data_IF_549232417458
#
_entry.id   IF_549232417458
#
_cell.length_a   1.000
_cell.length_b   1.000
_cell.length_c   1.000
_cell.angle_alpha   90.00
_cell.angle_beta   90.00
_cell.angle_gamma   90.00
#
_symmetry.space_group_name_H-M   'P 1'
#
loop_
_entity.id
_entity.type
_entity.pdbx_description
1 polymer ?
#
# COMPACT_ATOMS: atom_id res chain seq x y z
N UNK A 1 8.25 12.05 -0.37
CA UNK A 1 8.04 10.29 -0.76
C UNK A 1 9.48 9.97 -1.20
N UNK A 2 10.54 10.67 -0.82
CA UNK A 2 11.98 10.37 -1.05
C UNK A 2 12.35 9.08 0.18
N UNK A 3 11.87 9.21 1.61
CA UNK A 3 12.27 8.50 2.74
C UNK A 3 11.07 6.96 3.28
N UNK A 4 10.12 7.29 2.00
CA UNK A 4 9.50 5.53 1.75
C UNK A 4 10.48 4.85 0.80
N UNK A 5 11.46 5.44 -0.34
CA UNK A 5 12.18 4.93 -0.96
C UNK A 5 13.79 4.58 0.03
N UNK A 6 13.56 4.64 1.21
CA UNK A 6 14.79 4.18 2.27
C UNK A 6 14.63 3.37 3.31
N UNK A 7 13.25 2.45 2.83
CA UNK A 7 13.32 1.22 3.89
C UNK A 7 13.75 0.04 3.81
N UNK A 8 14.30 0.11 2.33
CA UNK A 8 15.01 -1.06 2.10
C UNK A 8 16.13 -1.17 3.25
N UNK A 9 16.83 -0.02 3.27
CA UNK A 9 18.27 -0.01 3.96
C UNK A 9 17.84 0.53 5.47
N UNK A 10 17.35 0.82 5.96
CA UNK A 10 16.53 1.07 7.40
C UNK A 10 16.38 0.41 8.17
N UNK A 11 16.96 0.73 9.61
CA UNK A 11 17.06 -0.16 10.40
C UNK A 11 16.01 -0.24 11.44
N UNK A 12 14.82 0.77 10.77
CA UNK A 12 13.08 0.61 11.32
C UNK A 12 12.49 -0.06 11.31
N UNK A 13 12.52 -1.08 10.02
CA UNK A 13 12.19 -2.00 9.99
C UNK A 13 12.81 -3.35 9.74
N UNK A 14 11.68 -4.29 10.67
CA UNK A 14 11.87 -6.02 10.46
C UNK A 14 12.28 -6.27 8.97
N UNK A 15 12.40 -7.81 9.09
CA UNK A 15 13.09 -8.36 7.33
C UNK A 15 10.97 -8.58 6.94
N UNK A 16 10.52 -9.16 7.69
CA UNK A 16 9.36 -9.50 7.40
C UNK A 16 8.45 -8.10 7.26
N UNK A 17 8.29 -7.04 7.41
CA UNK A 17 8.08 -5.35 7.33
C UNK A 17 8.39 -4.97 5.71
N UNK A 18 9.95 -5.02 5.94
CA UNK A 18 10.76 -4.66 4.15
C UNK A 18 9.86 -5.37 3.42
N UNK A 19 9.91 -6.88 3.20
CA UNK A 19 8.78 -7.51 2.30
C UNK A 19 7.36 -7.13 1.92
N UNK A 20 6.88 -6.55 3.10
CA UNK A 20 5.42 -6.72 2.82
C UNK A 20 5.48 -4.88 2.14
N UNK A 21 6.46 -4.24 2.56
CA UNK A 21 6.38 -3.18 1.82
C UNK A 21 7.02 -2.80 0.46
N UNK A 22 8.13 -3.81 -0.22
CA UNK A 22 8.58 -4.16 -1.71
C UNK A 22 7.45 -4.81 -2.32
N UNK A 23 6.34 -5.66 -1.55
CA UNK A 23 5.40 -6.09 -2.29
C UNK A 23 4.35 -5.16 -2.63
N UNK A 24 4.31 -3.98 -1.82
CA UNK A 24 3.00 -3.02 -1.34
C UNK A 24 3.36 -2.22 -2.69
N UNK A 25 4.90 -1.86 -3.30
CA UNK A 25 5.31 -1.17 -3.91
C UNK A 25 5.26 -1.90 -5.68
N UNK A 26 5.28 -2.84 -5.49
CA UNK A 26 5.02 -3.83 -6.63
C UNK A 26 3.41 -3.89 -6.94
N UNK A 27 2.39 -3.84 -6.53
CA UNK A 27 0.85 -3.39 -6.45
C UNK A 27 0.88 -2.09 -6.99
N UNK A 28 1.18 -0.94 -6.31
CA UNK A 28 0.91 0.46 -6.63
C UNK A 28 2.01 0.82 -7.76
N UNK A 29 3.37 -0.07 -8.10
CA UNK A 29 3.68 1.06 -9.24
C UNK A 29 4.21 0.31 -10.35
N UNK A 30 4.86 -1.07 -10.35
CA UNK A 30 5.08 -2.08 -11.29
C UNK A 30 4.83 -3.71 -10.60
N UNK A 31 3.75 -4.16 -11.22
CA UNK A 31 3.79 -6.03 -10.81
C UNK A 31 4.59 -6.87 -11.41
N UNK A 32 5.23 -5.83 -12.06
CA UNK A 32 6.41 -6.65 -12.61
C UNK A 32 7.72 -7.14 -10.99
N UNK A 33 7.90 -6.45 -10.53
CA UNK A 33 8.24 -6.48 -9.76
C UNK A 33 8.13 -7.63 -8.52
N UNK A 34 6.96 -8.36 -8.55
CA UNK A 34 6.57 -9.44 -7.79
C UNK A 34 7.17 -10.60 -8.56
N UNK A 35 8.24 -10.51 -8.81
CA UNK A 35 9.18 -11.48 -9.39
C UNK A 35 9.49 -13.17 -8.43
N UNK A 36 10.01 -14.18 -8.79
CA UNK A 36 10.01 -15.15 -8.02
C UNK A 36 10.94 -15.22 -6.94
N UNK A 37 11.75 -13.77 -7.06
CA UNK A 37 12.20 -13.87 -5.87
C UNK A 37 11.98 -13.45 -4.57
N UNK A 38 10.82 -12.44 -5.26
CA UNK A 38 9.90 -11.56 -3.95
C UNK A 38 8.87 -12.80 -3.82
N UNK A 39 8.54 -13.62 -4.79
CA UNK A 39 7.64 -14.53 -4.10
C UNK A 39 8.05 -15.61 -3.15
N UNK A 40 9.41 -16.02 -3.55
CA UNK A 40 10.29 -16.92 -2.43
C UNK A 40 10.52 -16.62 -1.09
N UNK A 41 11.09 -14.52 -1.12
CA UNK A 41 11.03 -14.42 0.34
C UNK A 41 9.66 -14.35 1.34
N UNK A 42 8.71 -13.69 0.22
CA UNK A 42 7.25 -13.31 1.15
C UNK A 42 6.89 -14.92 1.72
N UNK A 43 7.02 -15.99 0.65
CA UNK A 43 6.56 -17.45 1.24
C UNK A 43 7.46 -17.99 2.43
N UNK A 44 8.93 -17.37 2.32
CA UNK A 44 9.71 -17.98 3.82
C UNK A 44 8.94 -16.71 4.91
N UNK A 45 8.42 -15.75 5.12
CA UNK A 45 8.17 -15.30 6.32
C UNK A 45 6.64 -15.33 5.72
N UNK A 46 5.91 -15.19 5.43
CA UNK A 46 4.35 -14.79 5.50
C UNK A 46 3.78 -16.42 4.94
N UNK A 47 2.58 -17.16 5.25
CA UNK A 47 1.58 -17.84 5.33
C UNK A 47 0.88 -17.71 4.10
N UNK A 48 0.26 -18.26 3.22
CA UNK A 48 -0.76 -17.95 2.39
C UNK A 48 -2.15 -17.26 2.69
N UNK A 49 -2.45 -17.23 4.11
CA UNK A 49 -3.30 -17.06 4.29
C UNK A 49 -2.88 -15.12 4.50
N UNK A 50 -1.85 -14.89 5.41
CA UNK A 50 -1.38 -13.53 5.71
C UNK A 50 -1.05 -12.91 4.14
N UNK A 51 -0.48 -13.67 3.11
CA UNK A 51 -0.47 -13.37 1.55
C UNK A 51 -1.46 -13.09 0.84
N UNK A 52 -2.52 -13.41 1.14
CA UNK A 52 -4.46 -13.10 0.74
C UNK A 52 -4.55 -11.78 1.09
N UNK A 53 -4.52 -11.64 2.75
CA UNK A 53 -4.75 -10.85 3.86
C UNK A 53 -4.12 -9.71 2.91
N UNK A 54 -2.79 -9.75 3.01
CA UNK A 54 -1.06 -8.40 2.45
C UNK A 54 -2.53 -8.08 1.30
N UNK A 55 -1.79 -8.87 0.19
CA UNK A 55 -2.32 -8.25 -0.96
C UNK A 55 -3.82 -7.76 -1.09
N UNK A 56 -4.73 -8.45 -0.41
CA UNK A 56 -5.91 -7.46 -0.71
C UNK A 56 -5.95 -6.26 0.13
N UNK A 57 -5.62 -6.26 1.18
CA UNK A 57 -5.84 -4.86 1.84
C UNK A 57 -4.64 -3.65 1.24
N UNK A 58 -3.53 -4.10 0.36
CA UNK A 58 -3.23 -3.09 -0.20
C UNK A 58 -3.87 -3.07 -1.38
N UNK A 59 -3.97 -3.64 -2.43
CA UNK A 59 -4.95 -3.25 -3.76
C UNK A 59 -6.29 -3.03 -3.29
N UNK A 60 -6.75 -3.33 -2.68
CA UNK A 60 -8.43 -2.48 -2.23
C UNK A 60 -7.92 -1.31 -1.95
N UNK A 61 -7.29 -0.83 -0.42
CA UNK A 61 -7.04 0.43 -0.39
C UNK A 61 -6.58 1.00 -1.62
N UNK A 62 -5.55 0.54 -2.03
CA UNK A 62 -4.79 1.61 -3.22
C UNK A 62 -5.60 1.69 -4.43
N UNK A 63 -6.42 1.04 -4.68
CA UNK A 63 -7.51 1.05 -5.81
C UNK A 63 -8.73 2.03 -5.41
N UNK A 64 -9.34 2.64 -4.21
CA UNK A 64 -10.00 3.40 -3.57
C UNK A 64 -8.83 5.07 -3.33
N UNK A 65 -8.12 4.39 -2.69
CA UNK A 65 -7.24 6.08 -3.42
C UNK A 65 -7.00 6.53 -4.69
N UNK A 66 -6.83 5.70 -6.03
CA UNK A 66 -6.90 6.12 -6.87
C UNK A 66 -8.38 6.57 -7.89
N UNK A 67 -9.29 5.89 -7.33
CA UNK A 67 -10.34 6.18 -7.62
C UNK A 67 -10.52 7.69 -7.26
N UNK A 68 -10.44 7.90 -5.97
CA UNK A 68 -10.47 9.39 -5.47
C UNK A 68 -9.58 10.60 -5.86
N UNK A 69 -9.02 10.06 -6.37
CA UNK A 69 -8.07 11.24 -7.51
C UNK A 69 -8.76 11.22 -8.80
N UNK A 70 -9.62 10.34 -9.01
CA UNK A 70 -10.30 10.53 -10.75
C UNK A 70 -11.62 11.36 -10.01
N UNK A 71 -11.97 11.68 -9.07
CA UNK A 71 -13.08 12.67 -8.72
C UNK A 71 -12.23 14.10 -8.22
N UNK A 72 -10.77 14.23 -8.33
CA UNK A 72 -10.44 15.65 -7.40
C UNK A 72 -10.65 15.62 -6.60
N UNK A 73 -10.88 14.71 -5.27
CA UNK A 73 -11.26 15.12 -3.87
C UNK A 73 -10.41 14.74 -3.14
N UNK A 74 -10.16 16.31 -2.25
CA UNK A 74 -9.28 16.76 -1.30
C UNK A 74 -9.81 16.53 -0.17
N UNK A 75 -8.85 15.71 0.74
CA UNK A 75 -8.90 15.77 2.30
C UNK A 75 -9.53 16.75 2.96
N UNK A 76 -11.06 16.58 3.33
CA UNK A 76 -11.85 17.55 4.28
C UNK A 76 -12.50 18.54 3.62
N UNK A 77 -12.99 18.25 2.37
CA UNK A 77 -13.96 18.75 1.48
C UNK A 77 -15.48 18.18 1.84
N UNK A 78 -15.71 17.08 2.17
CA UNK A 78 -16.75 16.48 2.26
C UNK A 78 -17.10 17.51 3.59
N UNK A 79 -15.99 17.05 4.87
CA UNK A 79 -16.16 17.70 5.74
C UNK A 79 -16.95 19.09 6.00
N UNK A 80 -16.30 20.09 5.37
CA UNK A 80 -16.40 21.02 4.63
C UNK A 80 -18.30 21.08 4.49
N UNK A 81 -18.20 20.42 3.30
CA UNK A 81 -19.60 20.52 2.73
C UNK A 81 -20.64 20.10 3.80
N UNK A 82 -20.82 19.41 4.47
CA UNK A 82 -21.33 18.70 5.68
C UNK A 82 -21.44 19.56 6.76
N UNK A 83 -20.55 20.64 7.17
CA UNK A 83 -20.96 21.72 7.83
C UNK A 83 -21.96 23.16 7.39
N UNK A 84 -21.19 23.16 6.09
CA UNK A 84 -22.41 24.06 5.64
C UNK A 84 -23.76 23.27 4.94
N UNK A 85 -24.04 22.32 5.02
CA UNK A 85 -25.71 22.05 5.27
C UNK A 85 -26.35 21.63 6.48
N UNK A 86 -25.63 22.03 7.47
CA UNK A 86 -26.16 21.97 9.31
C UNK A 86 -26.30 23.24 9.77
N UNK A 87 -26.29 24.55 8.64
CA UNK A 87 -26.21 25.88 8.98
C UNK A 87 -27.94 26.00 8.46
#
# INVERSE_FOLDING_TARGET
MSELMQYAQSDRFTLREKLALRYADAIMYDPAQADDVLWAELHAEFSEAQLVELGYWIGFTFGGQRWLKTLNAKQGELEAFLRSRSR
#
